data_IF_477431094693
#
_entry.id   IF_477431094693
#
_cell.length_a   1.000
_cell.length_b   1.000
_cell.length_c   1.000
_cell.angle_alpha   90.00
_cell.angle_beta   90.00
_cell.angle_gamma   90.00
#
_symmetry.space_group_name_H-M   'P 1'
#
loop_
_entity.id
_entity.type
_entity.pdbx_description
1 polymer ?
#
# COMPACT_ATOMS: atom_id res chain seq x y z
N UNK A 1 16.25 22.35 17.31
CA UNK A 1 15.44 22.39 15.86
C UNK A 1 13.86 21.22 15.46
N UNK A 2 12.73 22.09 15.60
CA UNK A 2 11.94 21.36 16.04
C UNK A 2 11.46 20.17 15.01
N UNK A 3 11.23 19.15 14.54
CA UNK A 3 11.34 18.09 13.53
C UNK A 3 9.90 18.43 13.17
N UNK A 4 9.58 18.68 12.47
CA UNK A 4 8.32 18.72 11.85
C UNK A 4 7.96 17.89 10.38
N UNK A 5 8.51 16.72 10.94
CA UNK A 5 9.15 15.86 9.36
C UNK A 5 8.46 15.39 8.89
N UNK A 6 7.28 14.96 9.57
CA UNK A 6 6.18 14.20 8.31
C UNK A 6 4.84 13.84 8.80
N UNK A 7 4.04 13.71 8.11
CA UNK A 7 2.58 13.30 8.20
C UNK A 7 2.27 12.08 7.35
N UNK A 8 1.47 11.13 7.67
CA UNK A 8 1.13 9.97 6.87
C UNK A 8 -0.54 10.17 6.36
N UNK A 9 -0.61 10.18 5.19
CA UNK A 9 -1.76 9.40 4.49
C UNK A 9 -2.20 8.69 3.69
N UNK A 10 -3.05 8.08 3.69
CA UNK A 10 -3.40 6.98 2.63
C UNK A 10 -4.01 7.29 1.43
N UNK A 11 -4.59 8.48 1.15
CA UNK A 11 -5.55 8.80 0.19
C UNK A 11 -4.50 10.12 -0.45
N UNK A 12 -4.31 9.63 -1.95
CA UNK A 12 -3.23 10.65 -3.27
C UNK A 12 -4.20 12.12 -2.98
N UNK A 13 -5.36 12.48 -2.93
CA UNK A 13 -6.03 13.50 -2.94
C UNK A 13 -5.81 14.67 -1.58
N UNK A 14 -5.58 13.92 -0.62
CA UNK A 14 -5.00 14.87 0.56
C UNK A 14 -3.45 15.58 0.93
N UNK A 15 -2.65 14.97 -0.20
CA UNK A 15 -1.89 15.83 -0.08
C UNK A 15 -1.49 16.65 -0.25
N UNK A 16 -2.55 17.94 -1.13
CA UNK A 16 -2.48 18.80 -1.35
C UNK A 16 -3.30 19.72 -0.11
N UNK A 17 -3.53 19.10 0.79
CA UNK A 17 -4.79 19.26 1.92
C UNK A 17 -4.08 20.62 2.47
N UNK A 18 -4.43 21.82 3.12
CA UNK A 18 -3.86 22.44 3.92
C UNK A 18 -2.89 22.17 5.17
N UNK A 19 -3.30 21.37 5.75
CA UNK A 19 -2.90 20.91 7.08
C UNK A 19 -2.12 19.69 6.87
N UNK A 20 -1.03 19.90 5.72
CA UNK A 20 -0.11 18.84 5.75
C UNK A 20 0.75 19.97 5.10
N UNK A 21 0.72 21.33 4.66
CA UNK A 21 2.07 22.45 4.81
C UNK A 21 3.07 22.60 5.47
N UNK A 22 2.24 22.34 7.04
CA UNK A 22 3.06 22.76 8.03
C UNK A 22 4.25 21.31 8.42
N UNK A 23 4.09 20.11 7.20
CA UNK A 23 5.00 19.26 7.27
C UNK A 23 6.51 19.26 6.23
N UNK A 24 7.60 18.79 6.37
CA UNK A 24 8.78 18.26 5.47
C UNK A 24 8.04 17.98 4.04
N UNK A 25 7.85 16.76 4.69
CA UNK A 25 7.57 15.52 3.97
C UNK A 25 5.75 15.35 3.90
N UNK A 26 5.40 14.45 3.33
CA UNK A 26 4.28 13.80 3.60
C UNK A 26 4.59 12.08 2.95
N UNK A 27 3.97 11.23 3.79
CA UNK A 27 4.10 9.83 3.75
C UNK A 27 2.69 9.26 3.23
N UNK A 28 2.78 8.87 1.88
CA UNK A 28 1.95 8.30 0.81
C UNK A 28 1.61 6.90 0.68
N UNK A 29 0.50 6.07 1.32
CA UNK A 29 0.31 4.73 1.47
C UNK A 29 -0.82 4.70 0.57
N UNK A 30 -0.49 4.43 -0.55
CA UNK A 30 -1.63 4.69 -1.57
C UNK A 30 -2.67 2.95 -1.82
N UNK A 31 -2.58 2.38 -0.78
CA UNK A 31 -2.97 1.03 -0.38
C UNK A 31 -4.94 0.84 -0.93
N UNK A 32 -5.74 1.99 -0.76
CA UNK A 32 -6.68 1.94 -0.42
C UNK A 32 -7.32 2.53 -2.25
N UNK A 33 -6.04 3.06 -3.08
CA UNK A 33 -6.48 3.18 -4.20
C UNK A 33 -6.45 1.72 -4.98
N UNK A 34 -5.62 0.73 -4.38
CA UNK A 34 -5.53 -0.52 -5.04
C UNK A 34 -6.59 -1.38 -5.01
N UNK A 35 -7.39 -1.13 -3.59
CA UNK A 35 -9.20 -2.13 -3.76
C UNK A 35 -10.16 -1.28 -4.53
N UNK A 36 -9.93 0.10 -4.63
CA UNK A 36 -10.72 1.07 -5.90
C UNK A 36 -11.65 1.96 -4.68
N UNK A 37 -11.49 3.21 -5.71
CA UNK A 37 -12.73 4.23 -4.51
C UNK A 37 -14.05 4.17 -5.60
N UNK A 38 -14.76 4.07 -4.50
CA UNK A 38 -15.85 4.11 -4.87
C UNK A 38 -17.02 2.91 -4.85
N UNK A 39 -18.30 3.24 -3.86
CA UNK A 39 -19.15 2.12 -3.08
C UNK A 39 -20.26 2.42 -4.13
N UNK A 40 -20.14 1.71 -5.10
CA UNK A 40 -21.49 1.09 -6.32
C UNK A 40 -22.45 0.26 -5.32
N UNK A 41 -23.42 0.41 -5.66
CA UNK A 41 -24.65 -0.34 -4.84
C UNK A 41 -24.45 -1.78 -5.19
N UNK A 42 -24.23 -2.41 -6.91
CA UNK A 42 -23.90 -3.08 -7.20
C UNK A 42 -22.87 -4.02 -6.31
N UNK A 43 -21.63 -3.65 -5.73
CA UNK A 43 -20.27 -3.89 -5.20
C UNK A 43 -20.89 -4.25 -3.99
N UNK A 44 -21.50 -3.39 -3.19
CA UNK A 44 -21.89 -3.25 -1.62
C UNK A 44 -22.82 -4.51 -1.78
N UNK A 45 -23.88 -4.96 -2.60
CA UNK A 45 -24.82 -6.14 -2.35
C UNK A 45 -23.92 -7.54 -2.95
N UNK A 46 -23.20 -7.37 -3.30
CA UNK A 46 -22.55 -8.85 -4.23
C UNK A 46 -21.36 -8.76 -2.39
N UNK A 47 -20.76 -7.33 -2.25
CA UNK A 47 -20.20 -7.92 -0.95
C UNK A 47 -20.67 -8.48 0.52
N UNK A 48 -21.85 -7.85 0.69
CA UNK A 48 -22.66 -8.65 1.41
C UNK A 48 -22.88 -9.85 1.00
N UNK A 49 -23.57 -9.76 -0.06
CA UNK A 49 -23.49 -12.07 -0.35
C UNK A 49 -22.74 -12.23 -0.06
N UNK A 50 -21.63 -12.04 -0.57
CA UNK A 50 -20.08 -13.07 -0.28
C UNK A 50 -19.97 -13.14 1.17
N UNK A 51 -19.89 -11.93 1.81
CA UNK A 51 -19.60 -12.31 3.52
C UNK A 51 -20.99 -13.22 3.98
N UNK A 52 -22.24 -12.69 3.73
CA UNK A 52 -23.22 -13.13 4.98
C UNK A 52 -23.72 -14.95 4.09
N UNK A 53 -23.19 -15.18 3.08
CA UNK A 53 -23.72 -16.35 2.45
C UNK A 53 -22.34 -17.50 2.76
N UNK A 54 -20.91 -16.66 1.80
CA UNK A 54 -20.05 -17.44 2.15
C UNK A 54 -18.82 -17.51 2.97
N UNK A 55 -18.98 -16.71 3.60
CA UNK A 55 -17.77 -16.38 4.87
C UNK A 55 -16.49 -15.77 4.52
N UNK A 56 -16.64 -15.41 3.69
CA UNK A 56 -15.67 -15.16 2.82
C UNK A 56 -14.65 -13.39 2.50
N UNK A 57 -14.14 -13.24 2.70
CA UNK A 57 -13.52 -11.74 2.53
C UNK A 57 -14.14 -11.31 1.35
N UNK A 58 -14.10 -10.47 1.23
CA UNK A 58 -14.99 -9.37 0.01
C UNK A 58 -13.75 -8.51 -0.76
N UNK A 59 -13.18 -8.44 -0.17
CA UNK A 59 -11.81 -7.38 -0.66
C UNK A 59 -11.10 -8.06 -1.16
N UNK A 60 -11.07 -8.84 -2.38
CA UNK A 60 -9.99 -9.76 -2.40
C UNK A 60 -9.52 -8.72 -4.12
N UNK A 61 -8.34 -8.29 -3.96
CA UNK A 61 -7.51 -7.92 -5.18
C UNK A 61 -6.00 -8.91 -5.53
N UNK A 62 -6.01 -8.71 -6.86
CA UNK A 62 -4.69 -9.93 -7.24
C UNK A 62 -3.73 -8.67 -6.92
N UNK A 63 -2.18 -8.88 -6.43
CA UNK A 63 -1.23 -7.82 -6.38
C UNK A 63 -0.90 -7.53 -7.97
N UNK A 64 -0.52 -8.44 -8.73
CA UNK A 64 -0.80 -7.82 -9.89
C UNK A 64 -0.74 -6.38 -9.99
N UNK A 65 -2.42 -6.54 -10.13
CA UNK A 65 -3.51 -5.17 -10.56
C UNK A 65 -3.53 -4.34 -9.06
N UNK A 66 -2.72 -4.48 -7.85
CA UNK A 66 -2.98 -3.81 -7.31
C UNK A 66 -1.52 -2.91 -7.03
N UNK A 67 -0.85 -3.24 -7.65
CA UNK A 67 1.05 -2.60 -7.47
C UNK A 67 0.42 -1.11 -8.80
N UNK A 68 -0.22 -2.16 -9.81
CA UNK A 68 -0.55 -0.84 -10.65
C UNK A 68 -1.62 0.20 -10.37
N UNK A 69 -2.14 0.16 -9.52
CA UNK A 69 -3.33 0.75 -8.85
C UNK A 69 -2.78 1.77 -7.78
N UNK A 70 -2.04 1.21 -7.12
CA UNK A 70 -1.43 2.02 -6.16
C UNK A 70 0.00 2.84 -6.85
N UNK A 71 0.36 2.82 -8.04
CA UNK A 71 0.98 4.04 -8.59
C UNK A 71 0.07 5.13 -8.77
N UNK A 72 0.72 6.33 -8.42
CA UNK A 72 -0.42 7.47 -8.79
C UNK A 72 0.94 8.23 -9.39
N UNK A 73 -0.13 9.60 -9.58
CA UNK A 73 0.84 10.92 -10.23
C UNK A 73 1.22 11.74 -8.75
N UNK A 74 0.99 11.28 -7.57
CA UNK A 74 1.05 12.00 -6.30
C UNK A 74 2.64 12.01 -6.42
N UNK A 75 2.95 10.79 -6.52
CA UNK A 75 4.18 10.07 -6.14
C UNK A 75 5.85 11.14 -6.80
N UNK A 76 4.86 11.90 -7.76
CA UNK A 76 5.91 12.78 -8.90
C UNK A 76 6.52 14.09 -7.83
N UNK A 77 5.39 14.41 -6.81
CA UNK A 77 5.49 15.22 -6.04
C UNK A 77 6.54 15.73 -4.82
N UNK A 78 7.55 16.03 -5.03
CA UNK A 78 8.58 16.18 -3.94
C UNK A 78 8.69 16.24 -2.51
N UNK A 79 7.68 16.54 -1.78
CA UNK A 79 7.17 16.21 -0.68
C UNK A 79 6.67 15.30 -0.56
N UNK A 80 6.26 14.13 -1.18
CA UNK A 80 5.44 12.99 -0.86
C UNK A 80 6.76 11.83 -1.21
N UNK A 81 6.75 10.85 0.04
CA UNK A 81 7.48 9.61 0.23
C UNK A 81 6.83 8.96 -0.15
N UNK A 82 6.95 7.92 -0.73
CA UNK A 82 5.53 6.92 -1.56
C UNK A 82 6.51 5.64 -0.10
N UNK A 83 5.52 4.74 -0.20
CA UNK A 83 5.12 3.79 0.66
C UNK A 83 5.04 2.23 -0.40
N UNK A 84 5.99 1.33 -0.28
CA UNK A 84 5.64 0.01 -0.98
C UNK A 84 4.91 -0.95 -0.25
N UNK A 85 4.51 -2.21 -0.55
CA UNK A 85 3.94 -2.93 0.50
C UNK A 85 4.01 -4.29 -0.06
N UNK A 86 5.00 -5.24 0.49
CA UNK A 86 5.71 -6.19 -0.28
C UNK A 86 4.07 -7.59 -0.04
N UNK A 87 3.03 -7.46 0.68
CA UNK A 87 2.22 -8.05 0.70
C UNK A 87 0.53 -7.95 1.45
N UNK A 88 -0.28 -8.32 1.39
CA UNK A 88 -1.40 -8.05 2.63
C UNK A 88 -2.44 -8.67 2.25
N UNK A 89 -2.74 -9.10 4.14
CA UNK A 89 -3.68 -9.93 4.27
C UNK A 89 -4.21 -9.37 5.53
N UNK A 90 -5.78 -8.75 5.43
CA UNK A 90 -5.83 -7.89 6.88
C UNK A 90 -7.42 -8.99 7.64
N UNK A 91 -7.57 -10.59 7.03
CA UNK A 91 -8.62 -10.94 7.18
C UNK A 91 -7.63 -11.73 8.81
N UNK A 92 -6.92 -11.91 9.65
CA UNK A 92 -6.63 -12.21 10.71
C UNK A 92 -7.19 -10.96 11.66
N UNK A 93 -7.19 -10.07 11.33
CA UNK A 93 -7.99 -9.11 12.32
C UNK A 93 -9.26 -8.55 12.40
N UNK A 94 -10.11 -8.89 11.06
CA UNK A 94 -10.94 -8.22 10.29
C UNK A 94 -12.17 -9.21 9.88
N UNK A 95 -11.33 -10.31 9.86
CA UNK A 95 -12.30 -11.91 9.45
C UNK A 95 -12.93 -11.25 8.24
N UNK A 96 -14.05 -11.55 7.77
CA UNK A 96 -14.45 -11.87 6.26
C UNK A 96 -14.82 -10.12 5.52
N UNK A 97 -14.70 -8.88 6.87
CA UNK A 97 -14.05 -7.73 6.35
C UNK A 97 -13.26 -7.36 5.92
N UNK A 98 -11.86 -8.16 6.16
CA UNK A 98 -10.45 -7.80 5.56
C UNK A 98 -10.30 -7.82 4.17
N UNK A 99 -9.65 -6.98 3.74
CA UNK A 99 -9.20 -6.76 2.67
C UNK A 99 -7.79 -7.36 2.53
N UNK A 100 -7.50 -8.09 1.20
CA UNK A 100 -6.44 -9.13 0.82
C UNK A 100 -5.93 -8.69 -0.68
N UNK A 101 -4.49 -8.48 -0.95
CA UNK A 101 -3.93 -8.72 -1.83
C UNK A 101 -3.38 -10.50 -1.90
N UNK A 102 -4.60 -10.73 -3.23
CA UNK A 102 -3.69 -12.32 -3.33
C UNK A 102 -2.50 -12.69 -4.85
N UNK A 103 -2.05 -13.82 -4.35
CA UNK A 103 -0.52 -13.86 -5.34
C UNK A 103 0.29 -12.85 -5.06
N UNK A 104 0.82 -11.83 -3.89
CA UNK A 104 2.05 -11.03 -3.67
C UNK A 104 2.88 -12.28 -3.81
N UNK A 105 3.87 -12.38 -4.55
CA UNK A 105 5.23 -12.84 -4.49
C UNK A 105 6.60 -12.15 -4.78
N UNK A 106 7.66 -12.48 -4.30
CA UNK A 106 9.08 -11.40 -4.50
C UNK A 106 8.87 -10.80 -5.47
N UNK A 107 8.71 -11.31 -6.62
CA UNK A 107 9.36 -10.89 -8.17
C UNK A 107 8.02 -9.69 -8.21
N UNK A 108 6.99 -9.75 -8.04
CA UNK A 108 5.93 -8.70 -8.27
C UNK A 108 6.17 -7.54 -7.06
N UNK A 109 6.81 -7.89 -5.80
CA UNK A 109 7.56 -6.69 -4.86
C UNK A 109 8.73 -6.04 -5.30
N UNK A 110 9.39 -7.13 -6.29
CA UNK A 110 10.84 -6.26 -6.99
C UNK A 110 10.12 -5.29 -7.57
N UNK A 111 9.37 -5.68 -8.24
CA UNK A 111 8.70 -4.83 -9.89
C UNK A 111 7.85 -3.50 -9.30
N UNK A 112 7.05 -3.45 -8.36
CA UNK A 112 6.88 -2.68 -7.30
C UNK A 112 7.96 -1.48 -6.66
N UNK A 113 8.87 -2.21 -6.15
CA UNK A 113 9.70 -1.11 -5.55
C UNK A 113 10.37 -0.39 -6.82
N UNK A 114 10.82 -1.19 -8.12
CA UNK A 114 11.62 -0.69 -9.32
C UNK A 114 10.60 0.49 -9.74
N UNK A 115 9.36 0.23 -9.87
CA UNK A 115 8.81 1.63 -10.44
C UNK A 115 8.54 2.62 -9.46
N UNK A 116 8.53 2.56 -8.24
CA UNK A 116 8.62 3.58 -7.12
C UNK A 116 10.06 4.13 -6.92
N UNK A 117 11.05 3.15 -7.24
CA UNK A 117 12.51 3.86 -7.09
C UNK A 117 12.45 4.79 -7.97
N UNK A 118 12.13 4.59 -9.19
CA UNK A 118 12.31 5.06 -10.86
C UNK A 118 11.71 6.26 -10.66
N UNK A 119 10.61 6.58 -9.76
CA UNK A 119 9.82 7.35 -9.78
C UNK A 119 10.85 8.64 -8.74
N UNK A 120 11.22 7.89 -7.68
CA UNK A 120 11.42 8.46 -6.82
C UNK A 120 13.18 9.12 -6.73
N UNK A 121 14.09 8.64 -7.67
CA UNK A 121 15.23 9.02 -8.19
C UNK A 121 14.85 10.32 -9.00
N UNK A 122 13.84 10.87 -9.52
CA UNK A 122 13.43 11.41 -10.92
C UNK A 122 13.16 12.94 -9.80
N UNK A 123 12.91 13.07 -9.12
CA UNK A 123 12.64 13.93 -7.65
C UNK A 123 14.00 14.35 -7.53
N UNK A 124 13.86 16.01 -7.47
CA UNK A 124 14.77 17.64 -7.19
C UNK A 124 15.10 17.61 -5.78
N UNK A 125 15.18 16.13 -4.98
CA UNK A 125 15.40 16.04 -3.66
C UNK A 125 16.48 15.76 -2.81
N UNK A 126 16.93 16.40 -1.78
CA UNK A 126 18.53 16.35 -1.10
C UNK A 126 18.58 14.85 -0.63
N UNK A 127 17.38 14.05 -0.39
CA UNK A 127 17.38 12.50 0.35
C UNK A 127 16.17 11.99 -0.34
N UNK A 128 16.18 10.98 -1.61
CA UNK A 128 15.33 10.24 -1.88
C UNK A 128 15.07 9.30 -1.04
N UNK A 129 13.83 9.27 -0.21
CA UNK A 129 13.65 7.93 0.54
C UNK A 129 11.96 7.31 0.07
N UNK A 130 12.34 6.50 0.49
CA UNK A 130 10.81 5.47 0.26
C UNK A 130 10.53 4.02 1.58
N UNK A 131 9.06 4.35 1.75
CA UNK A 131 9.20 3.63 3.26
C UNK A 131 8.47 1.92 2.64
N UNK A 132 9.32 1.26 3.40
CA UNK A 132 8.18 -0.27 3.74
C UNK A 132 7.66 -0.63 4.50
N UNK A 133 6.27 -0.66 4.01
CA UNK A 133 4.98 -1.26 5.49
C UNK A 133 4.85 -2.53 4.46
N UNK A 134 5.53 -3.69 5.58
CA UNK A 134 6.10 -3.58 6.87
C UNK A 134 7.42 -4.59 7.12
N UNK A 135 8.18 -4.51 8.01
CA UNK A 135 9.09 -5.55 7.84
C UNK A 135 8.67 -6.33 8.75
N UNK A 136 7.46 -6.61 10.18
CA UNK A 136 7.07 -7.69 10.18
C UNK A 136 5.35 -7.46 11.16
N UNK A 137 5.00 -6.67 10.27
CA UNK A 137 3.29 -6.99 10.57
C UNK A 137 2.57 -7.64 10.34
N UNK A 138 2.68 -9.45 11.18
CA UNK A 138 2.04 -10.92 10.62
C UNK A 138 0.59 -10.66 10.72
N UNK A 139 0.46 -10.02 11.80
CA UNK A 139 -1.61 -9.69 11.95
C UNK A 139 -2.05 -8.99 11.23
N UNK A 140 -1.05 -8.80 9.53
CA UNK A 140 -1.89 -7.83 8.79
C UNK A 140 -1.64 -8.35 7.34
N UNK A 141 -0.95 -9.71 7.73
CA UNK A 141 -0.42 -10.54 6.70
C UNK A 141 0.72 -9.27 5.80
N UNK A 142 1.34 -8.16 6.29
CA UNK A 142 2.28 -7.59 5.71
C UNK A 142 3.45 -7.36 6.38
N UNK A 143 4.72 -7.85 5.63
CA UNK A 143 6.03 -8.54 6.18
C UNK A 143 6.81 -8.69 5.02
N UNK A 144 8.30 -8.58 5.23
CA UNK A 144 9.14 -9.02 4.66
C UNK A 144 10.29 -10.00 5.41
N UNK A 145 9.81 -10.39 7.33
CA UNK A 145 10.69 -11.36 7.95
C UNK A 145 10.86 -12.45 6.68
N UNK A 146 11.77 -13.63 7.11
CA UNK A 146 11.77 -14.71 6.03
C UNK A 146 10.90 -15.51 6.77
N UNK A 147 9.80 -16.30 5.64
CA UNK A 147 8.48 -16.77 5.47
C UNK A 147 9.31 -18.61 5.51
N UNK A 148 7.90 -19.55 5.75
CA UNK A 148 8.24 -20.77 5.04
C UNK A 148 8.02 -20.95 3.63
N UNK A 149 6.97 -20.18 3.19
CA UNK A 149 6.99 -19.74 1.45
C UNK A 149 7.93 -19.36 0.65
N UNK A 150 8.54 -18.76 0.90
CA UNK A 150 9.48 -17.64 0.24
C UNK A 150 10.72 -17.58 1.09
N UNK A 151 11.23 -17.96 1.95
CA UNK A 151 12.36 -17.74 2.87
C UNK A 151 12.49 -16.33 2.75
N UNK A 152 13.86 -16.10 2.00
CA UNK A 152 14.86 -14.55 2.34
C UNK A 152 14.03 -13.55 1.42
N UNK A 153 13.37 -14.38 0.05
CA UNK A 153 13.44 -13.68 -0.99
C UNK A 153 12.60 -12.16 -1.43
N UNK A 154 11.99 -11.97 -0.36
CA UNK A 154 11.18 -10.73 -0.27
C UNK A 154 12.62 -9.66 0.14
N UNK A 155 13.49 -10.09 1.16
CA UNK A 155 14.66 -9.37 1.75
C UNK A 155 15.41 -9.48 0.28
N UNK A 156 15.38 -10.15 -0.26
CA UNK A 156 16.54 -10.01 -1.99
C UNK A 156 16.04 -9.66 -3.04
N UNK A 157 14.58 -8.72 -3.24
CA UNK A 157 14.09 -8.34 -4.01
C UNK A 157 14.68 -7.42 -4.67
#
# INVERSE_FOLDING_TARGET
MCIRDRAYTADPREVKHPRYNVFDNVILSNINGAFGQGHSVKRLLKDVLINRFLHLPAHVVSYRKAIKKMLCPAFENEKVVPVVVPNWDHSPRLGTGGSIFHNSTPELFKRHLTDILLITRQKRVVQPMIFIKSWNEWGEGNYMEPDLRFGKQYIEA
#
